data_IF_649478172018
#
_entry.id   IF_649478172018
#
_cell.length_a   1.000
_cell.length_b   1.000
_cell.length_c   1.000
_cell.angle_alpha   90.00
_cell.angle_beta   90.00
_cell.angle_gamma   90.00
#
_symmetry.space_group_name_H-M   'P 1'
#
loop_
_entity.id
_entity.type
_entity.pdbx_description
1 polymer ?
#
# COMPACT_ATOMS: atom_id res chain seq x y z
N UNK A 1 -0.26 3.53 17.36
CA UNK A 1 -0.16 3.19 15.55
C UNK A 1 0.02 4.95 15.05
N UNK A 2 1.97 4.81 15.27
CA UNK A 2 1.92 6.34 15.00
C UNK A 2 2.57 6.64 13.56
N UNK A 3 3.05 5.29 12.75
CA UNK A 3 3.53 5.15 11.26
C UNK A 3 2.47 5.15 10.41
N UNK A 4 2.66 4.76 8.93
CA UNK A 4 1.73 4.10 8.03
C UNK A 4 2.70 2.64 8.15
N UNK A 5 3.70 2.48 8.80
CA UNK A 5 4.42 0.96 8.66
C UNK A 5 3.54 0.27 10.00
N UNK A 6 3.84 1.14 11.12
CA UNK A 6 2.84 0.39 12.09
C UNK A 6 1.47 -0.08 11.73
N UNK A 7 1.00 0.89 10.84
CA UNK A 7 -0.35 0.74 10.64
C UNK A 7 -0.91 -0.50 9.59
N UNK A 8 0.11 -0.75 8.47
CA UNK A 8 -0.16 -1.51 7.62
C UNK A 8 0.73 -2.93 8.07
N UNK A 9 1.84 -2.87 8.86
CA UNK A 9 2.05 -4.67 9.44
C UNK A 9 1.33 -5.01 10.68
N UNK A 10 0.17 -4.38 11.13
CA UNK A 10 -1.48 -4.68 12.09
C UNK A 10 -2.53 -4.92 11.00
N UNK A 11 -2.15 -4.95 9.90
CA UNK A 11 -3.55 -4.82 9.42
C UNK A 11 -4.01 -5.59 7.94
N UNK A 12 -5.14 -6.69 8.17
CA UNK A 12 -4.80 -7.95 7.07
C UNK A 12 -5.77 -7.35 5.83
N UNK A 13 -6.51 -6.13 5.87
CA UNK A 13 -7.08 -5.14 5.11
C UNK A 13 -6.91 -3.98 5.12
N UNK A 14 -6.10 -3.02 4.21
CA UNK A 14 -5.83 -1.89 3.88
C UNK A 14 -7.14 -0.85 3.17
N UNK A 15 -7.29 0.04 2.90
CA UNK A 15 -8.16 0.59 2.41
C UNK A 15 -7.49 2.08 2.34
N UNK A 16 -7.46 2.67 0.88
CA UNK A 16 -7.02 4.03 0.40
C UNK A 16 -8.05 4.66 0.22
N UNK A 17 -8.42 6.27 0.83
CA UNK A 17 -9.19 6.81 0.20
C UNK A 17 -8.82 8.44 0.73
N UNK A 18 -7.49 8.30 0.94
CA UNK A 18 -6.75 9.72 0.58
C UNK A 18 -7.05 10.56 -1.20
N UNK A 19 -7.27 11.54 -0.83
CA UNK A 19 -7.18 12.37 -2.52
C UNK A 19 -5.59 12.13 -3.15
N UNK A 20 -5.96 12.17 -4.07
CA UNK A 20 -4.55 12.38 -4.94
C UNK A 20 -3.69 13.57 -4.92
N UNK A 21 -2.58 14.06 -4.94
CA UNK A 21 -2.08 15.36 -5.05
C UNK A 21 -0.59 14.51 -4.95
N UNK A 22 0.98 15.63 -5.15
CA UNK A 22 1.79 15.28 -5.32
C UNK A 22 2.45 15.21 -3.57
N UNK A 23 1.96 14.86 -2.60
CA UNK A 23 2.17 14.52 -1.53
C UNK A 23 1.44 12.69 -1.56
N UNK A 24 0.78 12.53 -1.75
CA UNK A 24 0.35 11.00 -1.86
C UNK A 24 0.60 9.83 -3.13
N UNK A 25 1.47 11.04 -4.21
CA UNK A 25 1.69 10.60 -5.42
C UNK A 25 2.38 9.23 -4.99
N UNK A 26 2.55 8.31 -5.04
CA UNK A 26 3.25 6.57 -4.62
C UNK A 26 3.37 6.25 -3.57
N UNK A 27 2.11 7.22 -2.81
CA UNK A 27 2.11 6.82 -0.92
C UNK A 27 2.00 5.93 -0.98
N UNK A 28 1.67 4.35 -1.73
CA UNK A 28 1.82 2.88 -1.74
C UNK A 28 3.00 2.56 -2.27
N UNK A 29 4.55 2.98 -1.61
CA UNK A 29 5.63 2.56 -2.92
C UNK A 29 6.24 1.32 -2.16
N UNK A 30 7.34 1.27 -3.06
CA UNK A 30 7.66 -0.26 -2.36
C UNK A 30 8.02 -0.53 -0.95
N UNK A 31 8.65 0.65 -0.41
CA UNK A 31 9.02 0.06 1.07
C UNK A 31 7.57 0.11 2.27
N UNK A 32 6.88 0.88 1.96
CA UNK A 32 5.59 0.61 2.60
C UNK A 32 5.28 -0.59 2.52
N UNK A 33 4.68 -0.99 0.86
CA UNK A 33 4.55 -2.59 0.46
C UNK A 33 5.33 -3.76 1.51
N UNK A 34 6.71 -3.30 1.83
CA UNK A 34 7.43 -4.79 2.43
C UNK A 34 6.62 -5.07 4.21
N UNK A 35 6.03 -3.99 4.60
CA UNK A 35 5.91 -3.47 5.92
C UNK A 35 4.60 -4.22 5.99
N UNK A 36 3.27 -4.62 4.51
CA UNK A 36 2.20 -4.79 4.59
C UNK A 36 2.45 -7.03 5.35
N UNK A 37 1.34 -7.42 5.66
CA UNK A 37 1.47 -9.05 5.91
C UNK A 37 1.14 -9.61 4.89
N UNK A 38 1.49 -10.57 4.40
CA UNK A 38 1.51 -11.26 3.36
C UNK A 38 0.54 -11.63 2.83
N UNK A 39 -0.61 -12.17 3.62
CA UNK A 39 -2.05 -12.26 2.85
C UNK A 39 -2.84 -11.30 3.10
N UNK A 40 -2.42 -10.19 3.53
CA UNK A 40 -2.92 -8.33 2.99
C UNK A 40 -3.59 -8.13 1.88
N UNK A 41 -4.91 -7.88 2.12
CA UNK A 41 -5.63 -7.38 0.83
C UNK A 41 -5.52 -6.06 1.06
N UNK A 42 -5.33 -5.23 -0.37
CA UNK A 42 -5.18 -3.70 -0.70
C UNK A 42 -6.35 -3.59 -1.07
N UNK A 43 -7.22 -2.67 -0.48
CA UNK A 43 -7.88 -1.69 -1.52
C UNK A 43 -7.95 -0.41 -2.00
N UNK A 44 -7.86 -0.37 -3.41
CA UNK A 44 -7.83 1.55 -3.73
C UNK A 44 -8.94 1.85 -4.59
N UNK A 45 -9.68 2.83 -4.14
CA UNK A 45 -10.91 3.08 -5.08
C UNK A 45 -10.61 4.85 -4.98
N UNK A 46 -9.63 5.22 -4.80
CA UNK A 46 -9.22 6.51 -5.09
C UNK A 46 -8.61 6.98 -6.05
N UNK A 47 -7.31 6.85 -6.75
CA UNK A 47 -6.51 7.04 -7.74
C UNK A 47 -5.37 5.94 -7.55
N UNK A 48 -5.32 5.87 -9.33
CA UNK A 48 -4.23 4.77 -9.17
C UNK A 48 -3.20 4.88 -9.08
N UNK A 49 -2.13 6.45 -9.24
CA UNK A 49 -1.39 6.77 -9.12
C UNK A 49 -0.76 7.45 -7.29
N UNK A 50 -1.87 6.65 -6.37
CA UNK A 50 -1.52 7.09 -4.97
C UNK A 50 -0.37 5.96 -4.53
N UNK A 51 -0.67 4.27 -5.65
CA UNK A 51 0.39 3.25 -5.95
C UNK A 51 1.36 3.03 -6.96
N UNK A 52 2.50 2.97 -6.39
CA UNK A 52 3.51 2.48 -7.17
C UNK A 52 2.78 0.72 -7.90
N UNK A 53 2.33 1.07 -9.04
CA UNK A 53 1.50 -0.04 -9.71
C UNK A 53 3.14 -1.18 -10.06
N UNK A 54 4.04 -0.73 -10.22
CA UNK A 54 5.21 -1.86 -10.61
C UNK A 54 5.82 -2.33 -8.91
N UNK A 55 6.20 -1.79 -8.21
CA UNK A 55 6.05 -2.20 -6.93
C UNK A 55 5.11 -3.26 -6.20
N UNK A 56 3.58 -2.94 -6.25
CA UNK A 56 2.85 -3.68 -6.06
C UNK A 56 2.71 -4.66 -6.91
N UNK A 57 2.92 -4.96 -8.61
CA UNK A 57 3.17 -5.84 -8.86
C UNK A 57 3.88 -7.05 -8.48
N UNK A 58 5.35 -6.45 -8.64
CA UNK A 58 6.77 -7.37 -7.44
C UNK A 58 6.02 -7.90 -6.73
N UNK A 59 5.42 -7.56 -5.48
CA UNK A 59 5.11 -7.67 -3.77
C UNK A 59 3.90 -8.52 -4.29
N UNK A 60 3.36 -8.74 -5.07
CA UNK A 60 2.15 -9.78 -5.57
C UNK A 60 2.80 -11.03 -5.77
N UNK A 61 3.64 -10.75 -6.80
CA UNK A 61 4.60 -12.08 -7.48
C UNK A 61 5.34 -12.62 -6.69
N UNK A 62 5.92 -11.85 -5.32
CA UNK A 62 6.44 -12.35 -4.56
C UNK A 62 5.79 -13.31 -3.00
N UNK A 63 4.65 -13.12 -3.23
CA UNK A 63 3.89 -13.61 -2.10
C UNK A 63 3.35 -14.86 -2.61
N UNK A 64 2.75 -16.07 -2.02
CA UNK A 64 2.38 -17.06 -2.44
C UNK A 64 0.53 -16.68 -2.53
#
# INVERSE_FOLDING_TARGET
>A
MDTKEDLVSQSNIVSVHVPYNNETHGLINRDLLQNFMDDAILINTSRGEIVDEEALLEAINQRP
#
